data_IF_762925544537
#
_entry.id   IF_762925544537
#
_cell.length_a   1.000
_cell.length_b   1.000
_cell.length_c   1.000
_cell.angle_alpha   90.00
_cell.angle_beta   90.00
_cell.angle_gamma   90.00
#
_symmetry.space_group_name_H-M   'P 1'
#
loop_
_entity.id
_entity.type
_entity.pdbx_description
1 polymer ?
#
# COMPACT_ATOMS: atom_id res chain seq x y z
N UNK A 1 3.72 28.12 13.51
CA UNK A 1 4.88 26.64 13.51
C UNK A 1 4.42 25.40 13.24
N UNK A 2 3.15 25.08 12.55
CA UNK A 2 2.42 23.89 12.70
C UNK A 2 2.03 22.98 11.82
N UNK A 3 2.41 23.70 10.05
CA UNK A 3 1.76 23.04 8.92
C UNK A 3 2.95 21.71 8.78
N UNK A 4 4.32 22.12 9.19
CA UNK A 4 5.27 21.08 8.72
C UNK A 4 5.33 19.34 9.76
N UNK A 5 4.81 19.61 11.10
CA UNK A 5 4.64 18.62 11.66
C UNK A 5 3.25 17.57 11.31
N UNK A 6 2.00 17.92 10.42
CA UNK A 6 0.44 17.59 10.07
C UNK A 6 1.26 16.79 8.89
N UNK A 7 1.92 17.48 8.09
CA UNK A 7 2.77 16.91 6.39
C UNK A 7 3.45 15.64 6.69
N UNK A 8 4.40 15.81 7.93
CA UNK A 8 4.94 14.22 8.27
C UNK A 8 4.49 13.23 8.61
N UNK A 9 3.39 13.44 9.65
CA UNK A 9 2.44 12.41 10.21
C UNK A 9 1.17 12.43 8.79
N UNK A 10 0.90 12.88 7.78
CA UNK A 10 0.35 12.34 6.91
C UNK A 10 0.96 11.40 6.17
N UNK A 11 2.43 12.14 5.61
CA UNK A 11 3.28 11.28 4.90
C UNK A 11 3.39 9.50 5.73
N UNK A 12 3.87 9.77 6.82
CA UNK A 12 3.86 8.30 7.87
C UNK A 12 2.90 7.37 7.75
N UNK A 13 1.71 8.32 7.81
CA UNK A 13 0.56 7.60 7.87
C UNK A 13 0.10 6.46 6.73
N UNK A 14 0.32 7.21 5.68
CA UNK A 14 0.23 6.60 4.18
C UNK A 14 1.21 5.15 4.04
N UNK A 15 2.05 5.71 4.47
CA UNK A 15 3.50 4.79 4.50
C UNK A 15 3.01 3.22 5.24
N UNK A 16 2.73 3.48 6.43
CA UNK A 16 1.56 2.61 6.96
C UNK A 16 0.93 2.10 6.28
N UNK A 17 -0.17 2.38 5.71
CA UNK A 17 -1.32 1.75 4.88
C UNK A 17 -0.64 1.21 3.98
N UNK A 18 0.20 2.18 3.35
CA UNK A 18 0.45 1.29 1.97
C UNK A 18 1.37 -0.38 2.55
N UNK A 19 2.20 0.28 3.27
CA UNK A 19 3.00 -1.38 3.52
C UNK A 19 1.63 -2.29 4.54
N UNK A 20 1.01 -2.00 5.14
CA UNK A 20 -0.23 -2.87 5.44
C UNK A 20 -1.23 -3.66 4.53
N UNK A 21 -1.02 -2.77 3.11
CA UNK A 21 -2.02 -3.35 2.02
C UNK A 21 -1.16 -4.49 1.49
N UNK A 22 0.24 -3.72 1.25
CA UNK A 22 1.08 -4.99 0.80
C UNK A 22 1.01 -6.11 1.59
N UNK A 23 1.60 -6.20 2.67
CA UNK A 23 1.57 -7.27 3.79
C UNK A 23 0.12 -8.16 3.14
N UNK A 24 -0.88 -7.58 3.35
CA UNK A 24 -2.59 -8.33 2.98
C UNK A 24 -2.34 -8.89 1.23
N UNK A 25 -2.13 -8.03 0.43
CA UNK A 25 -2.05 -8.35 -0.80
C UNK A 25 -1.06 -9.66 -0.98
N UNK A 26 0.21 -9.38 -0.30
CA UNK A 26 1.29 -10.92 -0.35
C UNK A 26 1.03 -11.48 0.16
N UNK A 27 -0.14 -11.89 1.42
CA UNK A 27 -0.65 -13.13 2.00
C UNK A 27 -1.47 -13.90 1.64
N UNK A 28 -2.15 -13.31 0.41
CA UNK A 28 -2.59 -13.80 -0.53
C UNK A 28 -2.62 -15.05 -1.00
N UNK A 29 -3.72 -16.23 -1.53
CA UNK A 29 -3.23 -17.71 -1.93
C UNK A 29 -2.73 -17.17 -3.07
N UNK A 30 -1.70 -17.96 -3.70
CA UNK A 30 -1.23 -17.61 -5.04
C UNK A 30 -2.42 -17.77 -5.83
N UNK A 31 -3.23 -18.30 -5.80
CA UNK A 31 -4.71 -18.49 -7.16
C UNK A 31 -5.28 -17.16 -6.96
N UNK A 32 -5.19 -16.78 -5.82
CA UNK A 32 -6.25 -15.46 -5.84
C UNK A 32 -5.39 -14.28 -6.63
N UNK A 33 -4.08 -14.55 -6.12
CA UNK A 33 -3.25 -13.12 -7.18
C UNK A 33 -3.33 -13.51 -8.69
N UNK A 34 -3.18 -14.63 -9.08
CA UNK A 34 -3.08 -15.28 -10.13
C UNK A 34 -4.70 -14.16 -11.17
N UNK A 35 -5.64 -14.93 -10.04
CA UNK A 35 -7.06 -14.59 -10.80
C UNK A 35 -6.99 -12.96 -10.29
N UNK A 36 -6.85 -12.26 -9.57
CA UNK A 36 -6.50 -10.76 -9.46
C UNK A 36 -6.10 -9.81 -10.57
N UNK A 37 -4.98 -11.26 -11.23
CA UNK A 37 -3.85 -10.14 -12.05
C UNK A 37 -2.74 -9.34 -11.65
N UNK A 38 -2.66 -9.58 -10.21
CA UNK A 38 -1.99 -8.69 -9.20
C UNK A 38 -0.68 -9.53 -8.53
N UNK A 39 -0.56 -10.96 -9.44
CA UNK A 39 1.15 -11.35 -8.67
C UNK A 39 2.13 -11.08 -9.36
N UNK A 40 3.27 -10.81 -8.67
CA UNK A 40 4.22 -9.97 -9.30
C UNK A 40 4.06 -8.44 -9.37
N UNK A 41 2.96 -7.78 -9.29
CA UNK A 41 2.88 -6.50 -9.18
C UNK A 41 1.43 -5.88 -7.96
N UNK A 42 2.35 -6.38 -7.03
CA UNK A 42 1.07 -6.74 -5.50
C UNK A 42 1.87 -4.89 -4.74
N UNK A 43 3.42 -4.62 -5.36
CA UNK A 43 3.88 -3.64 -5.03
C UNK A 43 3.05 -2.05 -5.52
N UNK A 44 2.74 -2.29 -6.74
CA UNK A 44 2.18 -1.26 -7.86
C UNK A 44 0.87 -1.08 -7.57
N UNK A 45 0.07 -1.99 -7.58
CA UNK A 45 -1.37 -2.35 -6.81
C UNK A 45 -1.65 -1.43 -5.68
N UNK A 46 -0.67 -1.86 -4.37
CA UNK A 46 -0.75 -1.13 -3.36
C UNK A 46 -0.37 0.26 -3.14
N UNK A 47 0.94 1.11 -3.90
CA UNK A 47 1.02 2.11 -3.97
C UNK A 47 -0.10 2.98 -5.05
N UNK A 48 -0.73 2.31 -5.90
CA UNK A 48 -1.94 2.71 -6.97
C UNK A 48 -2.85 2.99 -5.71
N UNK A 49 -3.89 1.78 -4.88
CA UNK A 49 -4.59 2.23 -3.29
C UNK A 49 -4.39 3.33 -2.82
N UNK A 50 -2.90 3.85 -2.64
CA UNK A 50 -2.86 4.81 -1.50
C UNK A 50 -2.48 5.73 -1.57
N UNK A 51 -1.67 6.26 -2.86
CA UNK A 51 -1.32 7.15 -3.14
C UNK A 51 -1.93 7.83 -4.18
N UNK A 52 -2.54 7.06 -5.10
CA UNK A 52 -3.22 7.27 -6.47
C UNK A 52 -2.19 7.01 -7.87
#
# INVERSE_FOLDING_TARGET
MSYMMTNIRGRMARHAAYRRTLAELRSLPMDTRLDLDIAGVEDQVARRAIYG
#
